data_IF_618818470798
#
_entry.id   IF_618818470798
#
_cell.length_a   1.000
_cell.length_b   1.000
_cell.length_c   1.000
_cell.angle_alpha   90.00
_cell.angle_beta   90.00
_cell.angle_gamma   90.00
#
_symmetry.space_group_name_H-M   'P 1'
#
loop_
_entity.id
_entity.type
_entity.pdbx_description
1 polymer ?
#
# COMPACT_ATOMS: atom_id res chain seq x y z
N UNK A 1 -50.83 -13.31 -31.26
CA UNK A 1 -50.27 -11.91 -31.73
C UNK A 1 -50.70 -11.02 -33.08
N UNK A 2 -51.08 -12.02 -33.96
CA UNK A 2 -51.45 -11.54 -35.46
C UNK A 2 -52.99 -10.95 -35.20
N UNK A 3 -53.60 -11.79 -34.35
CA UNK A 3 -55.54 -11.43 -34.36
C UNK A 3 -55.51 -10.23 -33.38
N UNK A 4 -54.62 -9.77 -32.69
CA UNK A 4 -54.68 -8.80 -32.02
C UNK A 4 -54.25 -7.35 -32.26
N UNK A 5 -53.33 -7.65 -33.22
CA UNK A 5 -52.97 -6.73 -34.32
C UNK A 5 -53.69 -6.40 -35.47
N UNK A 6 -54.61 -6.93 -35.48
CA UNK A 6 -55.97 -6.83 -36.40
C UNK A 6 -56.80 -6.05 -35.98
N UNK A 7 -56.75 -5.95 -34.49
CA UNK A 7 -58.32 -5.30 -33.65
C UNK A 7 -57.90 -4.00 -33.52
N UNK A 8 -56.30 -4.22 -32.84
CA UNK A 8 -56.04 -2.41 -32.51
C UNK A 8 -55.01 -2.09 -33.08
N UNK A 9 -55.15 -0.93 -34.17
CA UNK A 9 -54.49 -0.21 -35.35
C UNK A 9 -53.29 0.12 -34.26
N UNK A 10 -53.48 1.26 -33.31
CA UNK A 10 -52.69 1.55 -32.40
C UNK A 10 -51.52 0.66 -32.26
N UNK A 11 -52.02 -0.40 -31.70
CA UNK A 11 -50.94 -1.44 -31.19
C UNK A 11 -50.37 -2.10 -32.51
N UNK A 12 -51.21 -2.11 -33.30
CA UNK A 12 -50.07 -2.78 -34.79
C UNK A 12 -49.08 -1.74 -34.60
N UNK A 13 -49.42 -0.56 -35.10
CA UNK A 13 -48.34 1.00 -35.28
C UNK A 13 -47.44 0.28 -34.58
N UNK A 14 -47.21 1.00 -32.81
CA UNK A 14 -46.17 0.32 -31.67
C UNK A 14 -45.85 -0.61 -31.96
N UNK A 15 -46.21 -2.10 -32.71
CA UNK A 15 -45.56 -3.55 -32.22
C UNK A 15 -44.74 -3.57 -33.71
N UNK A 16 -44.93 -3.06 -35.06
CA UNK A 16 -44.27 -2.64 -36.21
C UNK A 16 -43.00 -1.22 -35.86
N UNK A 17 -43.50 -0.42 -35.30
CA UNK A 17 -42.13 0.67 -35.19
C UNK A 17 -41.42 -0.16 -33.60
N UNK A 18 -41.79 -0.90 -32.99
CA UNK A 18 -40.68 -1.50 -32.27
C UNK A 18 -39.78 -2.88 -33.19
N UNK A 19 -40.96 -3.21 -33.99
CA UNK A 19 -39.93 -4.20 -35.10
C UNK A 19 -38.76 -3.63 -36.18
N UNK A 20 -39.23 -2.07 -36.39
CA UNK A 20 -38.34 -0.80 -37.27
C UNK A 20 -37.04 -1.11 -36.53
N UNK A 21 -37.25 -0.53 -35.19
CA UNK A 21 -36.16 0.02 -34.36
C UNK A 21 -35.40 -1.27 -33.92
N UNK A 22 -35.66 -2.58 -33.51
CA UNK A 22 -35.22 -3.77 -33.80
C UNK A 22 -33.90 -4.11 -34.57
N UNK A 23 -34.76 -4.27 -36.04
CA UNK A 23 -33.56 -3.77 -37.12
C UNK A 23 -32.61 -3.17 -37.45
N UNK A 24 -33.19 -1.65 -37.15
CA UNK A 24 -31.98 -0.79 -37.34
C UNK A 24 -31.07 -0.51 -36.28
N UNK A 25 -30.98 -0.72 -35.06
CA UNK A 25 -30.66 -1.18 -33.89
C UNK A 25 -30.30 -2.53 -33.24
N UNK A 26 -30.63 -3.39 -33.73
CA UNK A 26 -30.43 -4.83 -32.98
C UNK A 26 -29.83 -4.65 -31.39
N UNK A 27 -28.75 -4.18 -31.54
CA UNK A 27 -27.79 -4.56 -30.12
C UNK A 27 -28.37 -3.33 -28.68
N UNK A 28 -28.51 -3.69 -27.80
CA UNK A 28 -28.96 -3.25 -26.38
C UNK A 28 -27.97 -2.98 -25.16
N UNK A 29 -27.82 -2.00 -24.98
CA UNK A 29 -26.86 -2.09 -24.65
C UNK A 29 -27.84 -2.41 -22.79
N UNK A 30 -27.46 -3.62 -22.08
CA UNK A 30 -27.92 -3.52 -21.21
C UNK A 30 -27.40 -2.98 -19.52
N UNK A 31 -26.51 -2.95 -19.28
CA UNK A 31 -26.02 -2.50 -18.08
C UNK A 31 -26.17 -0.55 -18.17
N UNK A 32 -26.50 -0.51 -16.93
CA UNK A 32 -27.37 1.02 -16.71
C UNK A 32 -26.00 1.70 -15.99
N UNK A 33 -25.57 2.99 -17.02
CA UNK A 33 -24.50 3.75 -16.24
C UNK A 33 -24.60 4.65 -15.12
N UNK A 34 -23.48 4.42 -14.08
CA UNK A 34 -23.85 5.26 -13.15
C UNK A 34 -22.36 6.24 -13.04
N UNK A 35 -23.07 6.93 -11.86
CA UNK A 35 -21.54 8.06 -11.12
C UNK A 35 -20.52 7.49 -10.88
N UNK A 36 -20.17 6.14 -10.37
CA UNK A 36 -19.26 5.37 -10.03
C UNK A 36 -17.92 5.27 -11.42
N UNK A 37 -18.51 5.37 -12.74
CA UNK A 37 -17.49 5.21 -13.84
C UNK A 37 -17.48 6.79 -14.48
N UNK A 38 -16.01 7.13 -14.41
CA UNK A 38 -16.07 8.40 -14.58
C UNK A 38 -16.24 8.26 -16.22
N UNK A 39 -16.49 7.91 -17.17
CA UNK A 39 -16.99 7.96 -18.48
C UNK A 39 -18.35 7.55 -18.80
N UNK A 40 -18.78 7.60 -17.41
CA UNK A 40 -20.20 7.21 -17.50
C UNK A 40 -21.10 6.29 -18.50
N UNK A 41 -19.80 5.34 -18.68
CA UNK A 41 -20.64 3.79 -19.78
C UNK A 41 -20.89 2.86 -19.10
N UNK A 42 -20.90 2.82 -17.82
CA UNK A 42 -20.91 1.36 -17.15
C UNK A 42 -21.36 2.04 -15.27
N UNK A 43 -21.83 0.77 -15.20
CA UNK A 43 -22.43 0.63 -13.88
C UNK A 43 -21.49 0.72 -12.63
N UNK A 44 -20.04 1.06 -13.08
CA UNK A 44 -18.85 0.86 -11.75
C UNK A 44 -18.31 -0.37 -11.99
N UNK A 45 -18.81 -1.20 -12.57
CA UNK A 45 -17.91 -2.72 -12.46
C UNK A 45 -16.90 -2.80 -13.32
N UNK A 46 -17.12 -2.16 -14.22
CA UNK A 46 -16.05 -2.31 -15.56
C UNK A 46 -16.32 -2.63 -17.05
N UNK A 47 -17.77 -3.27 -16.66
CA UNK A 47 -18.34 -3.75 -17.79
C UNK A 47 -19.36 -3.65 -18.01
N UNK A 48 -19.45 -3.43 -19.34
CA UNK A 48 -21.03 -3.07 -20.29
C UNK A 48 -21.40 -4.54 -20.94
N UNK A 49 -22.66 -5.06 -20.42
CA UNK A 49 -23.36 -6.20 -20.74
C UNK A 49 -24.05 -5.36 -22.32
N UNK A 50 -24.33 -6.65 -23.04
CA UNK A 50 -25.04 -6.12 -24.12
C UNK A 50 -25.66 -6.89 -25.07
N UNK A 51 -26.68 -7.40 -25.71
CA UNK A 51 -27.70 -8.11 -26.03
C UNK A 51 -27.95 -7.85 -27.20
N UNK A 52 -27.76 -8.86 -28.43
CA UNK A 52 -28.37 -8.64 -29.72
C UNK A 52 -29.39 -9.77 -30.09
N UNK A 53 -30.74 -8.77 -29.92
CA UNK A 53 -31.96 -9.27 -30.28
C UNK A 53 -32.38 -9.63 -31.66
N UNK A 54 -31.39 -9.29 -32.56
CA UNK A 54 -32.00 -10.22 -33.61
C UNK A 54 -31.39 -11.72 -33.75
N UNK A 55 -30.36 -12.09 -33.03
CA UNK A 55 -30.03 -13.68 -32.47
C UNK A 55 -31.08 -14.20 -31.69
N UNK A 56 -31.96 -13.80 -31.14
CA UNK A 56 -32.89 -14.11 -30.25
C UNK A 56 -33.43 -15.45 -30.36
N UNK A 57 -34.05 -15.64 -32.07
CA UNK A 57 -34.26 -16.85 -32.35
C UNK A 57 -33.64 -17.93 -33.16
N UNK A 58 -32.78 -17.90 -33.20
CA UNK A 58 -31.27 -18.77 -33.62
C UNK A 58 -30.47 -19.63 -32.16
N UNK A 59 -31.14 -20.94 -32.61
CA UNK A 59 -30.49 -21.77 -31.51
C UNK A 59 -28.74 -21.54 -31.39
N UNK A 60 -28.32 -21.99 -30.42
CA UNK A 60 -27.12 -22.35 -30.09
C UNK A 60 -25.96 -20.74 -30.90
N UNK A 61 -26.87 -19.93 -30.63
CA UNK A 61 -25.81 -18.33 -31.02
C UNK A 61 -26.26 -17.73 -29.47
N UNK A 62 -24.86 -17.26 -28.85
CA UNK A 62 -25.24 -16.14 -27.90
C UNK A 62 -25.44 -14.81 -28.07
N UNK A 63 -26.24 -14.76 -28.04
CA UNK A 63 -26.99 -13.33 -27.53
C UNK A 63 -26.46 -11.89 -26.98
N UNK A 64 -25.82 -12.75 -25.89
CA UNK A 64 -25.39 -11.66 -24.63
C UNK A 64 -24.30 -11.44 -24.51
N UNK A 65 -23.33 -11.05 -24.75
CA UNK A 65 -21.73 -11.00 -24.15
C UNK A 65 -21.08 -9.01 -23.04
N UNK A 66 -20.11 -9.44 -22.96
CA UNK A 66 -19.61 -8.12 -22.11
C UNK A 66 -18.26 -7.57 -22.79
N UNK A 67 -18.42 -6.23 -22.90
CA UNK A 67 -17.17 -5.21 -23.21
C UNK A 67 -16.75 -4.82 -22.19
N UNK A 68 -15.50 -4.69 -22.05
CA UNK A 68 -14.94 -3.86 -20.63
C UNK A 68 -15.16 -2.83 -21.60
N UNK A 69 -15.41 -1.76 -20.09
CA UNK A 69 -15.37 -0.20 -20.32
C UNK A 69 -14.06 0.51 -20.39
N UNK A 70 -14.02 1.71 -20.55
CA UNK A 70 -12.96 2.29 -20.55
C UNK A 70 -12.11 2.64 -18.92
N UNK A 71 -13.22 2.31 -17.93
CA UNK A 71 -12.36 2.47 -17.13
C UNK A 71 -12.19 1.06 -15.92
N UNK A 72 -12.23 0.12 -16.95
CA UNK A 72 -12.10 -1.29 -16.37
C UNK A 72 -10.45 -1.31 -16.11
N UNK A 73 -9.74 -0.90 -16.60
CA UNK A 73 -7.84 -0.96 -16.37
C UNK A 73 -7.86 -0.20 -15.44
N UNK A 74 -8.18 1.31 -15.16
CA UNK A 74 -7.73 2.08 -13.77
C UNK A 74 -8.52 1.47 -12.41
N UNK A 75 -10.25 1.00 -12.74
CA UNK A 75 -10.25 -0.33 -11.63
C UNK A 75 -9.58 -1.09 -11.31
N UNK A 76 -8.75 -2.27 -12.20
CA UNK A 76 -8.39 -3.49 -11.76
C UNK A 76 -6.90 -3.09 -11.15
N UNK A 77 -6.16 -1.42 -11.73
CA UNK A 77 -5.29 -1.13 -11.62
C UNK A 77 -4.99 -0.67 -10.03
N UNK A 78 -6.28 -0.11 -9.06
CA UNK A 78 -7.23 0.10 -7.95
C UNK A 78 -6.95 -0.64 -7.31
N UNK A 79 -7.83 -1.73 -7.69
CA UNK A 79 -8.00 -3.00 -6.92
C UNK A 79 -6.32 -3.81 -6.74
N UNK A 80 -5.78 -3.88 -7.28
CA UNK A 80 -4.07 -4.42 -7.31
C UNK A 80 -3.40 -3.62 -5.99
N UNK A 81 -3.20 -2.43 -6.34
CA UNK A 81 -2.95 -1.45 -5.17
C UNK A 81 -3.92 -1.49 -3.95
N UNK A 82 -4.74 -1.96 -3.53
CA UNK A 82 -5.41 -2.22 -2.18
C UNK A 82 -5.15 -3.41 -2.25
N UNK A 83 -4.76 -4.55 -2.77
CA UNK A 83 -4.64 -5.69 -2.33
C UNK A 83 -2.98 -5.66 -1.98
N UNK A 84 -2.40 -4.76 -2.16
CA UNK A 84 -0.96 -4.80 -2.04
C UNK A 84 -0.43 -4.08 -0.45
N UNK A 85 -1.80 -2.90 -0.45
CA UNK A 85 -1.51 -2.70 0.41
C UNK A 85 -2.02 -2.96 2.15
N UNK A 86 -3.15 -4.05 1.57
CA UNK A 86 -3.61 -5.13 2.89
C UNK A 86 -2.72 -5.94 3.07
N UNK A 87 -1.75 -6.49 2.18
CA UNK A 87 -0.43 -7.75 2.13
C UNK A 87 0.48 -7.39 2.74
N UNK A 88 0.75 -5.37 2.95
CA UNK A 88 2.19 -5.34 2.95
C UNK A 88 2.20 -4.63 4.99
N UNK A 89 1.19 -5.06 5.47
CA UNK A 89 0.80 -4.91 6.45
C UNK A 89 1.09 -3.62 7.55
N UNK A 90 1.31 -2.57 6.65
CA UNK A 90 1.37 -1.24 7.17
C UNK A 90 0.17 -0.97 8.23
N UNK A 91 0.76 0.02 9.23
CA UNK A 91 0.20 -0.06 10.53
C UNK A 91 -1.30 0.79 9.95
N UNK A 92 -2.14 0.40 10.48
CA UNK A 92 -3.57 1.49 10.11
C UNK A 92 -3.70 2.42 10.10
N UNK A 93 -3.70 3.50 10.67
CA UNK A 93 -3.42 4.73 11.28
C UNK A 93 -2.51 5.29 10.22
N UNK A 94 -1.48 4.74 9.37
CA UNK A 94 -0.97 5.19 8.55
C UNK A 94 -0.94 4.98 6.93
N UNK A 95 -2.13 4.09 6.89
CA UNK A 95 -3.23 3.39 5.67
C UNK A 95 -3.05 4.26 4.45
N UNK A 96 -3.35 5.87 5.12
CA UNK A 96 -3.53 6.71 3.86
C UNK A 96 -2.48 7.41 3.97
N UNK A 97 -1.52 7.66 4.79
CA UNK A 97 -0.35 8.70 4.85
C UNK A 97 0.34 9.17 3.37
N UNK A 98 0.85 10.24 3.48
CA UNK A 98 1.47 10.73 2.11
C UNK A 98 2.51 11.76 2.51
N UNK A 99 3.58 11.35 1.95
CA UNK A 99 5.29 12.24 2.06
C UNK A 99 4.03 14.33 2.18
N UNK A 100 3.12 14.61 1.42
CA UNK A 100 2.65 15.39 1.30
C UNK A 100 2.23 16.09 2.33
N UNK A 101 0.93 14.81 3.25
CA UNK A 101 -0.03 15.06 3.98
C UNK A 101 1.50 15.11 5.61
N UNK A 102 2.91 15.12 5.68
CA UNK A 102 3.49 15.17 6.44
C UNK A 102 4.06 16.21 7.01
N UNK A 103 3.03 17.00 8.19
CA UNK A 103 2.85 18.33 8.63
C UNK A 103 4.12 18.62 9.50
N UNK A 104 5.23 19.47 9.26
CA UNK A 104 6.39 19.95 10.03
C UNK A 104 5.93 21.08 11.01
N UNK A 105 4.58 21.64 10.85
CA UNK A 105 4.11 22.67 11.36
C UNK A 105 4.12 22.27 13.00
N UNK A 106 3.73 20.70 13.18
CA UNK A 106 3.41 20.36 14.10
C UNK A 106 4.83 19.72 15.77
N UNK A 107 5.72 20.44 15.04
CA UNK A 107 7.59 20.37 16.03
C UNK A 107 6.93 21.73 16.33
N UNK A 108 7.45 22.04 17.86
CA UNK A 108 6.85 23.39 18.02
C UNK A 108 8.84 24.15 18.24
N UNK A 109 9.98 23.28 18.47
CA UNK A 109 11.39 23.87 18.66
C UNK A 109 11.31 24.50 16.79
N UNK A 110 12.17 25.40 16.95
CA UNK A 110 12.93 25.55 15.18
C UNK A 110 13.31 24.31 14.71
N UNK A 111 14.52 24.29 15.05
CA UNK A 111 15.48 23.28 14.80
C UNK A 111 14.79 22.32 14.11
N UNK A 112 13.89 21.34 15.44
CA UNK A 112 13.19 20.48 15.13
C UNK A 112 12.11 20.66 13.65
N UNK A 113 11.57 21.73 13.56
CA UNK A 113 11.00 22.23 12.15
C UNK A 113 11.74 21.80 11.08
N UNK A 114 12.88 22.34 11.34
CA UNK A 114 13.94 22.35 9.92
C UNK A 114 14.37 20.89 9.74
N UNK A 115 14.81 20.44 10.90
CA UNK A 115 14.73 18.84 10.68
C UNK A 115 14.08 17.95 10.34
N UNK A 116 12.69 17.83 10.41
CA UNK A 116 11.40 17.70 9.70
C UNK A 116 11.35 18.06 8.57
N UNK A 117 11.51 19.06 8.31
CA UNK A 117 11.47 19.97 6.32
C UNK A 117 12.54 19.01 6.10
N UNK A 118 13.60 19.09 6.08
CA UNK A 118 15.14 18.04 5.55
C UNK A 118 14.36 16.78 5.27
N UNK A 119 13.76 16.06 6.63
CA UNK A 119 13.27 14.79 6.26
C UNK A 119 12.09 14.62 5.28
N UNK A 120 11.46 15.28 5.21
CA UNK A 120 10.33 15.40 4.32
C UNK A 120 10.74 15.68 3.07
N UNK A 121 11.89 16.57 3.05
CA UNK A 121 12.48 16.92 1.52
C UNK A 121 13.00 15.72 1.20
N UNK A 122 14.08 15.08 1.96
CA UNK A 122 14.68 13.76 1.52
C UNK A 122 13.27 12.74 1.38
N UNK A 123 12.57 11.87 2.06
CA UNK A 123 11.44 11.35 1.82
C UNK A 123 10.48 11.60 0.13
N UNK A 124 10.71 13.23 0.00
CA UNK A 124 9.98 13.05 -1.47
C UNK A 124 10.72 12.99 -2.38
N UNK A 125 11.90 13.59 -2.15
CA UNK A 125 13.11 12.83 -3.27
C UNK A 125 13.83 11.52 -3.82
N UNK A 126 13.71 11.06 -2.36
CA UNK A 126 13.55 9.45 -2.61
C UNK A 126 12.40 8.66 -3.40
N UNK A 127 11.20 8.98 -2.77
CA UNK A 127 10.15 8.71 -3.76
C UNK A 127 10.33 8.80 -5.09
N UNK A 128 10.48 10.23 -5.82
CA UNK A 128 10.83 10.73 -7.33
C UNK A 128 11.57 10.26 -8.07
N UNK A 129 13.19 9.77 -6.84
CA UNK A 129 13.90 9.01 -7.69
C UNK A 129 13.99 7.22 -7.49
N UNK A 130 13.10 6.97 -6.67
CA UNK A 130 13.12 5.80 -6.47
C UNK A 130 13.66 4.38 -7.70
N UNK A 131 13.44 4.78 -8.60
CA UNK A 131 14.25 3.65 -9.55
C UNK A 131 15.81 3.45 -9.68
N UNK A 132 16.36 5.07 -9.50
CA UNK A 132 18.00 4.77 -9.61
C UNK A 132 17.61 4.29 -8.35
N UNK A 133 17.32 4.76 -6.68
CA UNK A 133 17.81 3.88 -5.60
C UNK A 133 17.44 2.61 -5.75
N UNK A 134 16.15 1.55 -6.25
CA UNK A 134 16.27 0.67 -6.54
C UNK A 134 17.55 0.17 -7.18
N UNK A 135 17.96 0.50 -8.04
CA UNK A 135 19.39 0.08 -9.08
C UNK A 135 20.47 -0.35 -8.52
N UNK A 136 20.53 0.75 -7.26
CA UNK A 136 21.78 0.44 -6.43
C UNK A 136 21.36 -0.43 -5.21
N UNK A 137 20.29 -1.20 -5.41
CA UNK A 137 19.64 -1.52 -3.84
C UNK A 137 19.58 -0.34 -2.61
N UNK A 138 19.33 0.78 -2.62
CA UNK A 138 19.65 2.02 -1.65
C UNK A 138 18.36 2.18 -1.17
N UNK A 139 18.10 1.95 0.34
CA UNK A 139 16.71 2.44 1.21
C UNK A 139 17.16 3.44 2.09
N UNK A 140 16.46 4.10 3.09
CA UNK A 140 16.89 5.00 3.82
C UNK A 140 16.65 4.31 5.42
N UNK A 141 17.54 5.10 6.15
CA UNK A 141 17.52 5.17 7.76
C UNK A 141 17.03 6.06 8.47
N UNK A 142 15.82 6.26 8.69
CA UNK A 142 15.18 6.90 9.76
C UNK A 142 15.25 7.27 11.18
N UNK A 143 16.02 8.39 11.74
CA UNK A 143 16.96 8.08 12.55
C UNK A 143 16.68 9.53 14.10
N UNK A 144 16.56 9.03 15.13
CA UNK A 144 15.96 10.12 16.15
C UNK A 144 16.46 9.00 17.42
N UNK A 145 16.50 9.81 18.54
CA UNK A 145 17.11 8.82 19.50
C UNK A 145 14.82 9.23 20.49
N UNK A 146 14.62 10.11 20.21
CA UNK A 146 12.94 10.24 20.66
C UNK A 146 12.20 9.52 19.90
N UNK A 147 11.63 8.80 21.07
CA UNK A 147 10.12 8.20 20.56
C UNK A 147 9.12 8.90 19.82
N UNK A 148 8.33 8.78 18.89
CA UNK A 148 7.10 9.57 18.60
C UNK A 148 7.57 10.79 17.43
N UNK A 149 8.67 10.77 17.20
CA UNK A 149 8.92 11.93 16.40
C UNK A 149 8.64 11.81 15.08
N UNK A 150 8.07 10.56 14.90
CA UNK A 150 7.11 10.93 13.16
C UNK A 150 8.29 9.53 12.25
N UNK A 151 9.18 9.23 12.93
CA UNK A 151 9.50 8.41 11.85
C UNK A 151 8.93 7.10 11.18
N UNK A 152 8.07 6.23 12.04
CA UNK A 152 7.14 4.93 11.95
C UNK A 152 6.02 6.18 10.52
N UNK A 153 5.64 7.22 10.71
CA UNK A 153 5.13 7.62 9.93
C UNK A 153 5.71 7.96 8.45
N UNK A 154 6.80 8.97 8.55
CA UNK A 154 7.48 9.19 7.43
C UNK A 154 7.61 7.75 6.68
N UNK A 155 8.14 6.97 7.21
CA UNK A 155 8.67 5.46 6.65
C UNK A 155 7.37 4.63 5.63
N UNK A 156 6.19 4.94 6.44
CA UNK A 156 4.98 4.06 5.90
C UNK A 156 4.33 5.63 4.37
N UNK A 157 4.69 6.76 4.73
CA UNK A 157 4.06 7.67 3.76
C UNK A 157 4.94 7.53 2.32
N UNK A 158 6.59 6.79 2.37
CA UNK A 158 7.35 6.91 1.18
C UNK A 158 6.69 5.02 1.06
N UNK A 159 6.02 4.75 1.68
CA UNK A 159 5.82 2.96 1.42
C UNK A 159 4.77 2.89 0.96
N UNK A 160 3.95 3.54 1.12
CA UNK A 160 2.56 4.03 0.44
C UNK A 160 2.75 4.65 -0.81
N UNK A 161 3.40 5.72 -1.08
CA UNK A 161 3.77 6.55 -2.25
C UNK A 161 4.59 5.73 -3.20
N UNK A 162 5.23 4.27 -2.85
CA UNK A 162 6.19 3.45 -3.93
C UNK A 162 5.24 2.34 -4.49
N UNK A 163 4.33 2.25 -3.05
CA UNK A 163 3.24 0.99 -3.87
C UNK A 163 1.78 1.84 -4.76
N UNK A 164 1.62 2.99 -4.48
CA UNK A 164 0.97 3.60 -5.58
C UNK A 164 1.29 4.27 -6.43
N UNK A 165 2.72 4.72 -6.94
CA UNK A 165 3.52 5.18 -8.18
C UNK A 165 4.00 3.88 -8.98
N UNK A 166 5.14 3.05 -8.22
CA UNK A 166 5.46 2.06 -9.01
C UNK A 166 5.10 0.86 -9.07
N UNK A 167 3.94 0.80 -7.92
CA UNK A 167 3.26 -1.16 -7.86
C UNK A 167 4.26 -1.52 -6.97
N UNK A 168 5.74 -1.55 -6.79
CA UNK A 168 6.23 -2.37 -5.93
C UNK A 168 5.52 -3.36 -5.04
N UNK A 169 6.20 -4.27 -4.76
CA UNK A 169 5.50 -5.46 -3.78
C UNK A 169 6.46 -5.13 -2.03
N UNK A 170 5.65 -4.92 -1.43
CA UNK A 170 5.83 -4.22 -0.20
C UNK A 170 5.78 -5.26 1.17
N UNK A 171 6.72 -5.33 2.18
CA UNK A 171 6.31 -5.76 3.43
C UNK A 171 7.14 -5.17 4.55
N UNK A 172 6.06 -4.61 5.22
CA UNK A 172 6.23 -4.01 6.34
C UNK A 172 6.15 -4.69 7.94
N UNK A 173 7.18 -4.74 8.69
CA UNK A 173 6.97 -5.19 10.09
C UNK A 173 7.98 -4.51 11.21
N UNK A 174 7.64 -4.47 12.00
CA UNK A 174 8.37 -4.06 13.41
C UNK A 174 9.55 -5.43 13.25
N UNK A 175 10.77 -4.99 14.16
CA UNK A 175 12.03 -5.65 14.34
C UNK A 175 11.62 -6.70 15.65
N UNK A 176 10.52 -6.20 16.43
CA UNK A 176 10.27 -7.40 17.35
C UNK A 176 9.35 -8.42 16.86
N UNK A 177 8.48 -8.22 16.12
CA UNK A 177 7.49 -8.71 15.70
C UNK A 177 7.74 -10.00 14.51
N UNK A 178 9.05 -9.50 13.67
CA UNK A 178 9.55 -10.50 13.06
C UNK A 178 10.69 -11.73 13.41
N UNK A 179 11.13 -11.19 14.96
CA UNK A 179 12.02 -11.95 15.34
C UNK A 179 10.82 -12.82 16.60
N UNK A 180 9.82 -12.39 16.96
CA UNK A 180 8.32 -13.39 17.69
C UNK A 180 7.50 -14.25 16.29
N UNK A 181 7.50 -13.71 15.58
CA UNK A 181 7.09 -15.15 14.07
C UNK A 181 7.93 -15.81 13.75
N UNK A 182 9.49 -15.70 13.39
CA UNK A 182 10.17 -16.54 13.77
C UNK A 182 10.47 -17.39 14.87
N UNK A 183 10.61 -16.84 16.17
CA UNK A 183 10.51 -18.15 17.54
C UNK A 183 9.31 -18.70 17.61
N UNK A 184 8.43 -18.29 16.88
CA UNK A 184 6.89 -19.02 16.96
C UNK A 184 7.25 -20.37 16.16
N UNK A 185 7.59 -20.36 15.23
CA UNK A 185 8.07 -21.14 14.18
C UNK A 185 8.82 -22.34 14.58
N UNK A 186 10.19 -22.01 15.51
CA UNK A 186 10.89 -22.65 16.55
C UNK A 186 10.40 -23.79 17.05
N UNK A 187 8.98 -23.11 18.29
CA UNK A 187 8.67 -23.61 18.87
C UNK A 187 7.68 -24.83 18.65
N UNK A 188 6.56 -24.54 17.27
CA UNK A 188 6.13 -25.15 16.26
C UNK A 188 6.76 -26.32 15.85
N UNK A 189 6.31 -27.39 16.08
CA UNK A 189 7.52 -28.41 15.14
C UNK A 189 7.00 -28.64 13.45
N UNK A 190 7.63 -27.58 12.73
CA UNK A 190 7.38 -27.52 11.46
C UNK A 190 8.49 -26.81 10.58
N UNK A 191 9.86 -26.88 10.21
CA UNK A 191 10.97 -26.42 10.02
C UNK A 191 10.67 -25.51 8.59
N UNK A 192 9.39 -25.86 7.78
CA UNK A 192 8.71 -25.54 6.55
C UNK A 192 8.57 -23.41 6.73
N UNK A 193 7.90 -23.44 7.85
CA UNK A 193 7.22 -22.05 8.39
C UNK A 193 8.29 -21.34 8.11
N UNK A 194 9.09 -21.73 9.25
CA UNK A 194 10.53 -20.79 9.36
C UNK A 194 10.95 -19.89 7.70
N UNK A 195 11.48 -20.83 6.93
CA UNK A 195 12.08 -20.87 5.95
C UNK A 195 10.82 -20.22 4.95
N UNK A 196 9.62 -20.55 5.10
CA UNK A 196 8.46 -19.30 4.30
C UNK A 196 8.98 -18.06 4.69
N UNK A 197 8.91 -17.82 5.85
CA UNK A 197 8.76 -16.15 6.49
C UNK A 197 10.09 -15.71 6.29
N UNK A 198 10.89 -16.20 6.37
CA UNK A 198 12.61 -15.86 5.95
C UNK A 198 12.70 -15.56 4.84
N UNK A 199 12.36 -16.28 3.58
CA UNK A 199 12.17 -16.29 2.25
C UNK A 199 11.09 -15.05 1.73
N UNK A 200 10.02 -14.81 2.41
CA UNK A 200 9.06 -13.55 2.07
C UNK A 200 10.02 -12.62 2.21
N UNK A 201 10.85 -12.10 3.30
CA UNK A 201 11.30 -11.08 3.31
C UNK A 201 12.68 -10.94 3.00
N UNK A 202 13.42 -12.09 2.43
CA UNK A 202 14.55 -12.09 1.65
C UNK A 202 13.99 -11.40 0.44
N UNK A 203 12.63 -11.93 -0.41
CA UNK A 203 12.17 -11.89 -1.63
C UNK A 203 11.48 -10.90 -2.06
N UNK A 204 10.74 -10.28 -1.28
CA UNK A 204 10.21 -8.88 -1.58
C UNK A 204 10.79 -7.88 -2.07
N UNK A 205 10.32 -6.78 -3.06
CA UNK A 205 10.77 -5.76 -3.58
C UNK A 205 11.51 -5.16 -2.84
N UNK A 206 10.74 -4.40 -1.74
CA UNK A 206 10.37 -3.60 -0.73
C UNK A 206 10.56 -3.77 0.71
N UNK A 207 11.42 -3.80 1.48
CA UNK A 207 10.98 -4.37 3.01
C UNK A 207 11.43 -2.84 3.75
N UNK A 208 10.52 -2.81 4.87
CA UNK A 208 10.60 -1.99 6.03
C UNK A 208 10.30 -2.30 7.25
N UNK A 209 11.83 -1.98 7.72
CA UNK A 209 12.11 -3.04 8.89
C UNK A 209 11.97 -1.62 10.39
N UNK A 210 10.57 -1.59 10.43
CA UNK A 210 10.71 -0.50 11.90
C UNK A 210 10.54 -0.96 13.08
N UNK A 211 11.42 0.32 13.90
CA UNK A 211 12.05 0.33 15.14
C UNK A 211 13.39 -0.64 15.55
N UNK A 212 14.07 -0.85 14.20
CA UNK A 212 15.15 -1.54 14.69
C UNK A 212 16.72 -0.90 15.56
N UNK A 213 16.63 -2.15 17.18
CA UNK A 213 17.75 -1.78 18.00
C UNK A 213 17.17 -1.29 18.96
N UNK A 214 15.47 -1.47 19.16
CA UNK A 214 15.12 -1.17 19.97
C UNK A 214 14.35 -2.85 20.87
N UNK A 215 15.02 -3.54 20.40
CA UNK A 215 14.80 -4.99 21.39
C UNK A 215 16.01 -5.39 21.90
N UNK A 216 15.36 -6.19 22.59
CA UNK A 216 16.94 -7.12 23.49
C UNK A 216 18.06 -7.80 22.33
N UNK A 217 18.75 -6.95 21.74
CA UNK A 217 19.89 -7.80 20.96
C UNK A 217 20.24 -9.30 21.93
N UNK A 218 19.68 -10.58 21.01
CA UNK A 218 19.86 -11.62 21.23
C UNK A 218 21.05 -11.92 20.44
N UNK A 219 21.82 -13.20 20.14
CA UNK A 219 22.71 -13.42 19.10
C UNK A 219 21.90 -14.53 18.14
N UNK A 220 19.93 -14.72 18.79
CA UNK A 220 19.39 -14.89 17.80
C UNK A 220 18.88 -13.86 16.88
N UNK A 221 18.80 -12.74 17.20
CA UNK A 221 18.19 -11.65 16.42
C UNK A 221 19.26 -11.17 15.63
N UNK A 222 20.41 -10.98 16.02
CA UNK A 222 21.35 -11.16 15.07
C UNK A 222 21.85 -11.49 14.24
N UNK A 223 21.56 -13.27 14.11
CA UNK A 223 22.13 -13.99 13.05
C UNK A 223 20.60 -14.20 12.26
N UNK A 224 18.95 -14.08 12.61
CA UNK A 224 18.35 -13.30 11.76
C UNK A 224 17.90 -12.36 10.71
N UNK A 225 18.75 -11.26 11.46
CA UNK A 225 18.46 -9.97 10.87
C UNK A 225 19.73 -10.28 9.65
N UNK A 226 21.04 -10.57 10.08
CA UNK A 226 22.04 -10.91 9.42
C UNK A 226 21.79 -11.70 8.24
N UNK A 227 21.06 -13.20 8.48
CA UNK A 227 20.74 -13.56 7.29
C UNK A 227 19.50 -13.25 6.08
N UNK A 228 18.52 -12.15 6.43
CA UNK A 228 18.03 -11.38 5.54
C UNK A 228 18.25 -10.23 4.84
N UNK A 229 19.01 -9.28 5.66
CA UNK A 229 19.50 -8.15 4.89
C UNK A 229 21.41 -8.98 4.30
N UNK A 230 21.91 -9.42 4.07
CA UNK A 230 22.84 -10.38 3.53
C UNK A 230 21.97 -10.59 2.30
N UNK A 231 21.54 -11.55 1.64
CA UNK A 231 20.83 -11.85 0.95
C UNK A 231 20.13 -10.49 0.57
N UNK A 232 19.49 -9.64 0.80
CA UNK A 232 18.82 -8.95 0.26
C UNK A 232 20.21 -7.82 -0.20
N UNK A 233 21.11 -7.29 0.39
CA UNK A 233 22.47 -6.76 0.03
C UNK A 233 22.77 -7.64 -1.69
N UNK A 234 23.50 -8.21 -1.47
CA UNK A 234 23.81 -9.44 -2.54
C UNK A 234 22.71 -9.24 -3.90
N UNK A 235 21.48 -8.84 -3.80
CA UNK A 235 20.62 -9.33 -4.95
C UNK A 235 19.88 -7.54 -5.04
N UNK A 236 20.42 -6.64 -4.11
CA UNK A 236 20.77 -4.77 -4.35
C UNK A 236 18.66 -4.66 -4.19
N UNK A 237 17.73 -5.65 -2.86
CA UNK A 237 16.74 -5.20 -2.58
C UNK A 237 16.53 -4.21 -1.85
N UNK A 238 15.54 -3.33 -1.81
CA UNK A 238 15.52 -1.82 -0.79
C UNK A 238 15.06 -1.92 0.28
N UNK A 239 15.76 -1.78 1.29
CA UNK A 239 14.99 -1.98 3.05
C UNK A 239 15.30 -0.61 3.23
N UNK A 240 13.95 -0.13 3.75
CA UNK A 240 13.64 0.77 4.50
C UNK A 240 14.12 0.78 5.93
N UNK A 241 14.45 1.32 7.26
CA UNK A 241 14.41 1.21 8.49
C UNK A 241 14.21 2.45 9.06
N UNK A 242 13.61 1.96 10.30
CA UNK A 242 13.64 3.06 11.28
C UNK A 242 14.78 2.79 12.41
N UNK A 243 14.83 4.08 13.24
CA UNK A 243 15.66 3.51 14.56
C UNK A 243 15.99 4.71 15.90
N UNK A 244 16.33 4.05 16.52
CA UNK A 244 16.48 5.19 18.11
C UNK A 244 18.20 4.88 18.01
N UNK A 245 18.84 4.46 17.56
CA UNK A 245 20.53 4.48 17.19
C UNK A 245 20.79 5.18 16.15
N UNK A 246 21.85 5.54 15.61
CA UNK A 246 22.39 6.50 14.45
C UNK A 246 23.12 4.91 13.66
N UNK A 247 23.36 4.66 12.87
CA UNK A 247 24.07 3.75 11.94
C UNK A 247 24.86 3.21 12.79
N UNK A 248 25.96 3.99 12.87
CA UNK A 248 27.55 3.71 13.46
C UNK A 248 27.23 3.29 15.21
N UNK A 249 26.12 3.83 16.09
CA UNK A 249 25.87 3.24 17.43
C UNK A 249 25.03 1.84 17.02
N UNK A 250 24.61 1.55 16.10
CA UNK A 250 24.03 0.01 16.04
C UNK A 250 24.99 -1.25 16.52
N UNK A 251 26.51 -1.06 16.37
CA UNK A 251 27.22 -1.48 16.92
C UNK A 251 27.23 -1.80 18.23
N UNK A 252 26.81 -1.13 18.83
CA UNK A 252 26.75 -1.50 20.44
C UNK A 252 25.04 -2.39 20.99
N UNK A 253 24.46 -2.53 19.85
CA UNK A 253 23.47 -3.69 19.83
C UNK A 253 23.99 -4.77 19.27
N UNK A 254 24.49 -4.88 17.97
CA UNK A 254 24.40 -6.28 17.36
C UNK A 254 25.84 -5.93 17.23
N UNK A 255 26.71 -6.57 18.17
CA UNK A 255 27.64 -6.81 19.16
C UNK A 255 28.90 -7.59 17.88
N UNK A 256 28.54 -8.64 17.10
CA UNK A 256 29.18 -9.03 15.99
C UNK A 256 29.45 -7.95 14.56
N UNK A 257 28.43 -6.99 14.38
CA UNK A 257 28.81 -5.86 13.57
C UNK A 257 28.58 -6.28 12.53
N UNK A 258 27.96 -7.07 12.23
CA UNK A 258 27.45 -8.19 10.45
C UNK A 258 26.32 -7.20 10.00
N UNK A 259 25.37 -6.92 11.41
CA UNK A 259 24.02 -6.18 11.19
C UNK A 259 24.31 -4.81 10.45
N UNK A 260 25.13 -4.27 11.76
CA UNK A 260 25.26 -2.67 11.36
C UNK A 260 26.41 -2.47 10.14
N UNK A 261 27.03 -3.21 10.08
CA UNK A 261 27.74 -3.56 8.29
C UNK A 261 26.86 -2.86 7.65
N UNK A 262 26.02 -3.97 6.98
CA UNK A 262 24.35 -4.04 6.29
C UNK A 262 23.86 -3.22 5.96
N UNK A 263 23.56 -2.89 6.93
CA UNK A 263 22.43 -1.10 7.27
C UNK A 263 23.01 0.03 6.11
N UNK A 264 24.53 0.13 7.13
CA UNK A 264 25.04 0.94 6.46
C UNK A 264 25.41 1.28 5.03
N UNK A 265 26.15 0.05 4.45
CA UNK A 265 26.03 -0.36 2.79
C UNK A 265 24.65 -0.20 2.01
N UNK A 266 23.51 -0.36 2.42
CA UNK A 266 21.92 -0.71 1.77
C UNK A 266 21.23 0.59 1.95
N UNK A 267 21.39 1.47 3.14
CA UNK A 267 20.59 2.70 2.95
C UNK A 267 21.38 4.35 3.33
N UNK A 268 21.10 5.13 3.35
CA UNK A 268 21.30 6.67 3.19
C UNK A 268 20.58 7.21 4.89
N UNK A 269 21.49 7.23 6.01
CA UNK A 269 20.90 7.89 6.96
C UNK A 269 20.12 9.00 7.02
N UNK A 270 18.56 9.05 7.62
CA UNK A 270 17.98 10.61 7.93
C UNK A 270 17.67 11.12 8.94
N UNK A 271 17.85 12.11 9.58
CA UNK A 271 17.98 12.50 10.96
C UNK A 271 16.51 12.87 10.77
N UNK A 272 15.67 12.65 12.10
CA UNK A 272 14.47 13.39 12.02
C UNK A 272 14.46 14.30 13.96
N UNK A 273 13.61 14.87 14.12
CA UNK A 273 13.40 15.82 14.93
C UNK A 273 13.62 14.61 16.27
N UNK A 274 14.47 15.70 17.40
CA UNK A 274 14.39 15.23 18.65
C UNK A 274 13.42 16.00 19.40
N UNK A 275 11.89 15.94 19.10
CA UNK A 275 10.67 16.31 19.54
C UNK A 275 9.74 15.03 19.74
N UNK A 276 9.15 14.78 19.92
CA UNK A 276 7.69 13.61 20.28
C UNK A 276 6.44 14.72 19.74
N UNK A 277 6.09 14.30 18.77
CA UNK A 277 4.83 15.26 18.32
C UNK A 277 3.72 14.30 19.04
N UNK A 278 3.53 12.74 19.19
CA UNK A 278 2.84 11.80 19.93
C UNK A 278 2.44 12.03 21.23
N UNK A 279 3.45 12.47 22.42
CA UNK A 279 3.26 12.61 23.23
C UNK A 279 2.72 14.31 23.56
N UNK A 280 2.62 15.22 22.59
CA UNK A 280 2.22 16.50 22.79
C UNK A 280 0.33 16.59 22.35
N UNK A 281 0.30 15.91 21.17
CA UNK A 281 -1.20 14.98 20.71
C UNK A 281 -1.57 14.24 21.75
N UNK A 282 -1.09 13.56 22.59
CA UNK A 282 -1.82 12.76 23.45
C UNK A 282 -1.94 13.75 24.85
N UNK A 283 -1.20 14.37 25.59
CA UNK A 283 -1.27 15.69 26.36
C UNK A 283 -2.82 16.71 25.65
N UNK A 284 -2.84 17.12 24.29
CA UNK A 284 -3.74 17.88 24.10
C UNK A 284 -5.13 17.33 24.07
N UNK A 285 -5.16 15.74 23.27
CA UNK A 285 -6.31 14.84 23.09
C UNK A 285 -6.65 14.81 24.62
N UNK A 286 -5.86 14.02 25.70
CA UNK A 286 -6.45 14.22 27.43
C UNK A 286 -7.23 15.11 27.83
N UNK A 287 -6.59 16.62 27.59
CA UNK A 287 -7.03 17.59 28.06
C UNK A 287 -8.37 17.91 27.74
N UNK A 288 -8.80 17.71 26.00
CA UNK A 288 -9.87 17.88 26.15
C UNK A 288 -11.18 16.62 26.60
N UNK A 289 -10.76 15.54 26.92
CA UNK A 289 -11.30 14.10 27.52
C UNK A 289 -11.28 14.58 28.71
N UNK A 290 -10.77 15.39 29.80
CA UNK A 290 -10.79 15.18 30.99
C UNK A 290 -11.89 16.14 31.29
N UNK A 291 -11.89 17.42 30.45
CA UNK A 291 -13.49 18.40 30.27
C UNK A 291 -14.38 17.39 30.11
N UNK A 292 -14.52 16.58 29.63
CA UNK A 292 -16.03 15.73 29.33
C UNK A 292 -16.26 14.43 30.38
N UNK A 293 -14.79 14.16 30.83
CA UNK A 293 -15.03 13.73 31.94
C UNK A 293 -15.30 13.83 33.27
N UNK A 294 -14.62 15.44 33.78
CA UNK A 294 -14.92 15.78 34.97
C UNK A 294 -15.29 17.07 35.15
N UNK A 295 -15.50 17.91 33.99
CA UNK A 295 -15.74 19.23 33.80
C UNK A 295 -17.12 19.41 33.63
#
# INVERSE_FOLDING_TARGET
>A
MEQMMKQDPRFAKRMNDAKKSLESNPVEILTLPSDKCPYHKCDGTGWIWKRDWSKRHLPNKKDEWQEQCDCYEQLMKQREIERKLDLAQIPPIFKDATVNSFDVNLYKQSDSRETATTAKKAAANYVSNFKTMQEYGKGLYLFSEVKGSGKTRLVSSIANALMKMYGVDLAFLKADDLLTQIKKTFNGKTESTESEIIQLFRNVEVLVIDDIAVEKSTDFAERVFFNVLDYRLEHKKVTLFTGNKTIDNLGNVYIEGRVSSRIKKMSLEVYMPEESIRDDEAESENKELEKILFG
#
